data_IF_278788527935
#
_entry.id   IF_278788527935
#
_cell.length_a   1.000
_cell.length_b   1.000
_cell.length_c   1.000
_cell.angle_alpha   90.00
_cell.angle_beta   90.00
_cell.angle_gamma   90.00
#
_symmetry.space_group_name_H-M   'P 1'
#
loop_
_entity.id
_entity.type
_entity.pdbx_description
1 polymer ?
#
# COMPACT_ATOMS: atom_id res chain seq x y z
N UNK A 1 -3.95 35.35 -1.24
CA UNK A 1 -5.04 35.25 0.18
C UNK A 1 -5.84 34.69 -0.67
N UNK A 2 -6.03 33.57 -1.10
CA UNK A 2 -7.37 32.63 -1.36
C UNK A 2 -8.24 32.61 0.02
N UNK A 3 -9.68 33.28 -1.01
CA UNK A 3 -10.34 33.67 0.42
C UNK A 3 -11.16 32.44 1.11
N UNK A 4 -10.94 32.58 2.53
CA UNK A 4 -11.30 31.76 3.48
C UNK A 4 -13.10 31.54 3.12
N UNK A 5 -13.63 32.29 2.59
CA UNK A 5 -15.06 31.94 2.19
C UNK A 5 -15.49 30.63 1.48
N UNK A 6 -14.74 29.36 1.47
CA UNK A 6 -14.83 28.26 0.68
C UNK A 6 -14.13 26.99 0.97
N UNK A 7 -13.88 27.27 2.41
CA UNK A 7 -12.99 25.88 2.91
C UNK A 7 -13.43 24.60 2.84
N UNK A 8 -15.03 24.89 3.71
CA UNK A 8 -16.04 23.20 3.75
C UNK A 8 -16.44 23.06 2.36
N UNK A 9 -16.53 24.01 1.07
CA UNK A 9 -16.44 23.05 0.21
C UNK A 9 -15.16 22.63 -0.67
N UNK A 10 -13.75 23.19 0.12
CA UNK A 10 -12.86 22.68 -0.55
C UNK A 10 -12.34 21.37 0.37
N UNK A 11 -13.02 21.32 1.42
CA UNK A 11 -13.33 20.03 2.17
C UNK A 11 -14.24 18.69 1.77
N UNK A 12 -15.48 19.62 1.20
CA UNK A 12 -16.10 18.00 0.39
C UNK A 12 -15.59 17.73 -0.94
N UNK A 13 -14.93 19.04 -1.69
CA UNK A 13 -14.76 19.04 -3.05
C UNK A 13 -13.97 18.02 -3.22
N UNK A 14 -12.86 17.17 -2.63
CA UNK A 14 -12.33 16.02 -2.43
C UNK A 14 -13.00 15.13 -3.19
N UNK A 15 -14.00 14.76 -3.14
CA UNK A 15 -15.23 13.47 -3.21
C UNK A 15 -15.76 14.17 -4.26
N UNK A 16 -16.09 15.31 -4.94
CA UNK A 16 -16.16 15.44 -6.22
C UNK A 16 -15.30 15.03 -7.30
N UNK A 17 -15.58 13.92 -7.61
CA UNK A 17 -14.48 13.34 -8.74
C UNK A 17 -14.45 13.47 -9.98
N UNK A 18 -15.47 13.70 -10.81
CA UNK A 18 -15.44 14.35 -12.21
C UNK A 18 -15.59 15.94 -12.23
N UNK A 19 -15.46 17.09 -10.99
CA UNK A 19 -15.66 18.21 -10.83
C UNK A 19 -16.60 19.27 -11.35
N UNK A 20 -17.64 18.61 -11.25
CA UNK A 20 -19.28 19.01 -11.74
C UNK A 20 -19.52 19.23 -10.98
N UNK A 21 -19.40 19.63 -9.59
CA UNK A 21 -20.07 20.17 -7.98
C UNK A 21 -21.21 19.69 -7.72
N UNK A 22 -21.38 18.07 -8.11
CA UNK A 22 -22.32 17.22 -7.68
C UNK A 22 -22.19 15.83 -7.53
N UNK A 23 -22.12 15.55 -5.94
CA UNK A 23 -21.29 14.57 -5.15
C UNK A 23 -22.12 13.34 -5.28
N UNK A 24 -22.39 12.26 -6.60
CA UNK A 24 -22.92 11.17 -5.96
C UNK A 24 -22.35 9.74 -5.24
N UNK A 25 -23.29 8.65 -4.41
CA UNK A 25 -22.82 8.08 -3.86
C UNK A 25 -21.96 7.15 -4.21
N UNK A 26 -21.70 6.99 -5.55
CA UNK A 26 -20.37 6.14 -6.16
C UNK A 26 -19.56 6.89 -6.56
N UNK A 27 -19.20 8.67 -6.35
CA UNK A 27 -17.40 9.28 -6.04
C UNK A 27 -17.19 9.05 -4.48
N UNK A 28 -18.43 9.67 -3.26
CA UNK A 28 -18.53 9.28 -2.17
C UNK A 28 -17.40 7.63 -2.22
N UNK A 29 -18.06 6.77 -2.86
CA UNK A 29 -17.33 5.57 -2.62
C UNK A 29 -15.92 5.28 -2.95
N UNK A 30 -15.56 6.27 -4.40
CA UNK A 30 -14.31 6.21 -4.67
C UNK A 30 -13.58 7.05 -4.03
N UNK A 31 -13.97 8.16 -3.19
CA UNK A 31 -13.18 9.09 -2.67
C UNK A 31 -12.24 8.09 -1.28
N UNK A 32 -13.46 7.39 -0.64
CA UNK A 32 -13.36 6.99 0.59
C UNK A 32 -11.99 5.62 -0.02
N UNK A 33 -12.35 5.05 -0.74
CA UNK A 33 -11.52 3.95 -1.14
C UNK A 33 -9.81 4.94 -1.67
N UNK A 34 -9.69 6.08 -2.04
CA UNK A 34 -8.72 6.82 -2.49
C UNK A 34 -7.94 6.81 -0.86
N UNK A 35 -9.05 7.22 -0.11
CA UNK A 35 -8.41 7.71 1.39
C UNK A 35 -7.62 6.07 2.18
N UNK A 36 -7.82 5.09 1.46
CA UNK A 36 -7.51 4.09 1.69
C UNK A 36 -8.44 3.17 2.99
N UNK A 37 -9.56 3.17 2.86
CA UNK A 37 -10.78 2.82 3.56
C UNK A 37 -11.40 1.67 2.79
N UNK A 38 -11.49 0.65 3.37
CA UNK A 38 -11.89 -1.01 3.06
C UNK A 38 -13.52 -0.85 2.24
N UNK A 39 -13.93 -1.85 1.36
CA UNK A 39 -14.61 -1.91 0.88
C UNK A 39 -16.17 -1.83 1.24
N UNK A 40 -15.87 -2.35 1.95
CA UNK A 40 -17.40 -2.79 3.07
C UNK A 40 -17.67 -0.74 3.77
N UNK A 41 -16.73 -0.57 4.21
CA UNK A 41 -16.26 0.95 5.25
C UNK A 41 -17.16 2.00 3.67
N UNK A 42 -16.41 2.02 2.65
CA UNK A 42 -16.64 2.78 1.58
C UNK A 42 -17.99 2.66 1.21
N UNK A 43 -18.85 1.64 1.12
CA UNK A 43 -19.74 1.67 0.73
C UNK A 43 -20.63 2.43 1.83
N UNK A 44 -20.51 1.37 3.10
CA UNK A 44 -21.88 2.13 4.27
C UNK A 44 -21.68 3.48 4.66
N UNK A 45 -20.20 4.21 4.16
CA UNK A 45 -20.44 5.58 4.37
C UNK A 45 -20.97 6.01 3.33
N UNK A 46 -20.90 5.69 2.14
CA UNK A 46 -21.00 6.38 0.54
C UNK A 46 -23.10 6.38 0.54
N UNK A 47 -23.29 5.60 1.21
CA UNK A 47 -25.03 5.11 1.14
C UNK A 47 -25.44 6.24 2.58
N UNK A 48 -24.41 6.05 3.44
CA UNK A 48 -24.84 7.49 4.80
C UNK A 48 -24.57 8.73 4.44
N UNK A 49 -23.56 9.06 4.05
CA UNK A 49 -23.53 10.45 3.99
C UNK A 49 -24.70 11.02 2.60
N UNK A 50 -24.54 10.63 1.66
CA UNK A 50 -25.67 11.18 0.66
C UNK A 50 -26.82 10.91 0.85
N UNK A 51 -27.80 9.70 1.40
CA UNK A 51 -28.59 9.81 2.07
C UNK A 51 -28.60 11.30 3.00
N UNK A 52 -27.81 11.54 3.74
CA UNK A 52 -28.48 11.94 5.03
C UNK A 52 -27.95 13.47 4.59
N UNK A 53 -27.24 13.57 3.49
CA UNK A 53 -26.89 15.37 2.83
C UNK A 53 -27.85 15.53 1.77
N UNK A 54 -28.32 14.76 0.64
CA UNK A 54 -28.75 15.18 -0.30
C UNK A 54 -29.92 15.93 -0.47
N UNK A 55 -30.54 15.54 0.68
CA UNK A 55 -32.14 16.25 0.81
C UNK A 55 -32.16 18.03 1.35
N UNK A 56 -30.22 18.32 1.98
CA UNK A 56 -29.87 19.22 2.69
C UNK A 56 -29.55 20.51 1.81
N UNK A 57 -28.77 19.91 0.81
CA UNK A 57 -28.10 20.15 -0.74
C UNK A 57 -28.94 20.74 -1.44
N UNK A 58 -29.83 20.15 -1.93
CA UNK A 58 -30.35 19.90 -3.14
C UNK A 58 -31.12 21.65 -3.25
N UNK A 59 -31.21 21.85 -4.42
CA UNK A 59 -31.73 23.19 -4.94
C UNK A 59 -33.21 22.48 -5.16
N UNK A 60 -34.84 23.41 -5.27
CA UNK A 60 -35.73 22.67 -5.42
C UNK A 60 -36.35 21.53 -4.62
N UNK A 61 -36.23 21.31 -3.83
CA UNK A 61 -36.59 20.28 -2.60
C UNK A 61 -37.65 19.42 -2.87
N UNK A 62 -38.84 19.81 -4.05
CA UNK A 62 -39.95 19.35 -3.93
C UNK A 62 -40.27 17.79 -4.42
N UNK A 63 -39.36 16.81 -4.71
CA UNK A 63 -39.47 15.57 -4.82
C UNK A 63 -38.54 14.54 -4.48
N UNK A 64 -38.29 13.72 -3.60
CA UNK A 64 -37.10 12.58 -3.34
C UNK A 64 -36.26 12.70 -4.83
N UNK A 65 -35.22 12.90 -4.76
CA UNK A 65 -33.92 12.09 -5.79
C UNK A 65 -33.19 11.30 -5.19
N UNK A 66 -33.33 10.05 -6.10
CA UNK A 66 -33.31 8.44 -5.47
C UNK A 66 -31.85 8.40 -5.99
N UNK A 67 -31.26 8.94 -6.78
CA UNK A 67 -29.59 8.80 -7.00
C UNK A 67 -29.07 9.97 -5.47
N UNK A 68 -29.15 10.42 -4.69
CA UNK A 68 -28.91 10.91 -3.31
C UNK A 68 -27.79 11.82 -3.87
N UNK A 69 -27.94 12.65 -4.58
CA UNK A 69 -26.93 14.08 -4.97
C UNK A 69 -26.42 14.78 -3.90
N UNK A 70 -25.58 15.45 -3.73
CA UNK A 70 -24.74 16.41 -2.39
C UNK A 70 -24.74 17.52 -3.41
N UNK A 71 -24.80 18.85 -3.58
CA UNK A 71 -24.58 20.01 -4.28
C UNK A 71 -23.41 20.70 -3.40
N UNK A 72 -22.46 20.96 -4.15
CA UNK A 72 -21.35 21.42 -3.70
C UNK A 72 -21.30 22.57 -2.99
N UNK A 73 -22.50 23.50 -3.72
CA UNK A 73 -22.39 25.04 -3.37
C UNK A 73 -23.30 25.32 -2.25
N UNK A 74 -23.94 24.48 -2.06
CA UNK A 74 -25.27 24.04 -1.14
C UNK A 74 -24.49 23.63 0.34
N UNK A 75 -23.33 23.65 0.38
CA UNK A 75 -23.03 22.26 1.60
C UNK A 75 -22.90 22.46 3.03
N UNK A 76 -22.43 24.58 2.90
CA UNK A 76 -23.21 24.59 4.39
C UNK A 76 -24.60 24.55 5.00
N UNK A 77 -25.34 24.58 4.20
CA UNK A 77 -26.99 23.67 4.51
C UNK A 77 -26.57 22.76 5.13
N UNK A 78 -25.67 21.53 4.64
CA UNK A 78 -25.90 20.44 5.37
C UNK A 78 -25.36 19.99 7.53
N UNK A 79 -24.29 21.24 7.53
CA UNK A 79 -23.94 21.44 8.68
C UNK A 79 -25.22 20.90 9.80
N UNK A 80 -24.88 20.33 10.68
CA UNK A 80 -25.60 19.98 12.08
C UNK A 80 -25.57 21.09 13.17
N UNK A 81 -26.24 20.48 14.05
CA UNK A 81 -26.22 21.16 15.35
C UNK A 81 -25.16 19.83 16.04
N UNK A 82 -24.73 20.87 17.14
CA UNK A 82 -23.64 19.77 18.04
C UNK A 82 -22.39 19.51 17.10
N UNK A 83 -22.32 20.22 16.45
CA UNK A 83 -20.78 20.39 15.44
C UNK A 83 -19.44 21.13 16.55
N UNK A 84 -18.17 21.12 15.67
CA UNK A 84 -17.17 21.70 16.54
C UNK A 84 -17.62 23.27 16.40
N UNK A 85 -18.27 23.71 15.87
CA UNK A 85 -18.35 25.47 14.97
C UNK A 85 -17.32 25.76 15.01
N UNK A 86 -16.60 25.29 14.59
CA UNK A 86 -15.00 25.34 13.55
C UNK A 86 -15.41 26.24 12.13
N UNK A 87 -16.63 25.70 11.65
CA UNK A 87 -16.63 26.03 10.50
C UNK A 87 -18.03 26.99 11.31
N UNK A 88 -18.63 28.53 10.37
CA UNK A 88 -19.70 29.38 10.36
C UNK A 88 -20.51 28.95 9.71
N UNK A 89 -21.59 29.60 9.76
CA UNK A 89 -22.73 29.11 8.96
C UNK A 89 -22.84 29.47 7.31
N UNK A 90 -21.30 29.98 6.99
CA UNK A 90 -21.30 30.04 5.56
C UNK A 90 -20.19 28.94 5.55
N UNK A 91 -19.42 28.26 6.52
CA UNK A 91 -18.79 27.52 5.79
C UNK A 91 -16.94 27.93 5.97
N UNK A 92 -17.04 28.98 6.68
CA UNK A 92 -15.61 29.82 6.58
C UNK A 92 -15.21 29.33 8.10
N UNK A 93 -13.61 29.45 7.97
CA UNK A 93 -12.98 28.73 8.91
C UNK A 93 -13.06 29.82 10.03
N UNK A 94 -13.16 30.05 11.30
CA UNK A 94 -13.13 30.36 12.58
C UNK A 94 -11.81 29.87 13.39
N UNK A 95 -10.89 30.89 13.32
CA UNK A 95 -9.50 29.96 13.72
C UNK A 95 -9.69 30.50 15.15
N UNK A 96 -10.18 31.33 16.14
CA UNK A 96 -10.58 31.12 17.36
C UNK A 96 -11.09 30.00 18.09
N UNK A 97 -12.01 29.09 17.25
CA UNK A 97 -13.04 27.93 17.70
C UNK A 97 -11.67 27.04 17.50
N UNK A 98 -11.12 26.93 16.49
CA UNK A 98 -10.15 25.99 15.98
C UNK A 98 -9.14 25.71 17.16
N UNK A 99 -8.81 26.93 18.02
CA UNK A 99 -7.30 26.80 18.52
C UNK A 99 -8.59 26.65 19.93
N UNK A 100 -9.82 26.99 20.52
CA UNK A 100 -10.56 26.71 21.49
C UNK A 100 -10.63 25.00 21.67
N UNK A 101 -10.31 23.98 20.47
CA UNK A 101 -10.42 23.10 21.01
C UNK A 101 -9.32 22.21 21.75
N UNK A 102 -8.12 22.85 21.56
CA UNK A 102 -7.05 22.37 21.80
C UNK A 102 -7.28 22.90 23.24
N UNK A 103 -7.46 23.94 23.52
CA UNK A 103 -7.43 24.73 24.68
C UNK A 103 -7.93 24.55 26.14
N UNK A 104 -8.88 23.57 25.54
CA UNK A 104 -9.89 22.98 26.35
C UNK A 104 -9.59 21.92 26.78
N UNK A 105 -9.68 20.88 25.35
CA UNK A 105 -9.30 19.30 25.59
C UNK A 105 -8.17 18.68 25.35
N UNK A 106 -6.94 19.38 25.19
CA UNK A 106 -5.96 18.82 24.74
C UNK A 106 -4.93 19.08 26.15
N UNK A 107 -5.34 17.68 27.34
CA UNK A 107 -4.76 18.06 28.60
C UNK A 107 -3.60 17.12 28.64
N UNK A 108 -2.67 16.40 27.87
CA UNK A 108 -2.10 15.59 27.71
C UNK A 108 -1.00 16.34 27.16
N UNK A 109 -1.29 16.99 25.49
CA UNK A 109 -0.17 16.99 24.77
C UNK A 109 -0.71 18.78 24.44
N UNK A 110 0.00 19.85 24.32
CA UNK A 110 -1.29 21.20 23.60
C UNK A 110 -1.78 21.27 22.04
N UNK A 111 -0.70 19.83 21.34
CA UNK A 111 -0.83 19.88 20.29
C UNK A 111 -1.14 18.72 19.48
N UNK A 112 -2.24 17.79 20.43
CA UNK A 112 -2.93 16.68 20.30
C UNK A 112 -3.89 16.35 21.14
N UNK A 113 -4.72 15.38 20.52
CA UNK A 113 -5.80 15.26 21.35
C UNK A 113 -5.87 13.45 21.16
N UNK A 114 -5.72 12.83 22.51
CA UNK A 114 -6.09 11.43 22.86
C UNK A 114 -7.37 11.09 22.37
N UNK A 115 -7.47 9.64 22.25
CA UNK A 115 -9.27 9.22 21.65
C UNK A 115 -10.15 9.47 22.97
N UNK A 116 -9.54 9.75 23.89
CA UNK A 116 -10.07 10.17 24.99
C UNK A 116 -10.40 11.65 25.36
N UNK A 117 -9.68 12.23 25.37
CA UNK A 117 -9.84 13.84 25.32
C UNK A 117 -11.08 14.20 24.16
N UNK A 118 -10.76 13.56 22.51
CA UNK A 118 -11.27 13.34 21.37
C UNK A 118 -12.76 13.17 21.78
N UNK A 119 -13.17 12.29 22.79
CA UNK A 119 -14.23 11.72 23.27
C UNK A 119 -15.05 12.43 24.24
N UNK A 120 -14.20 13.48 24.75
CA UNK A 120 -14.47 14.47 25.67
C UNK A 120 -15.43 15.51 24.98
N UNK A 121 -14.22 16.03 23.78
CA UNK A 121 -14.77 17.21 22.89
C UNK A 121 -15.99 16.80 22.73
N UNK A 122 -16.05 15.86 21.54
CA UNK A 122 -17.33 15.36 20.62
C UNK A 122 -18.30 15.53 21.78
N UNK A 123 -18.65 14.79 23.04
CA UNK A 123 -19.95 15.12 24.05
C UNK A 123 -19.49 16.71 24.55
N UNK A 124 -18.99 17.24 24.88
CA UNK A 124 -19.24 18.81 25.04
C UNK A 124 -19.48 19.79 24.17
N UNK A 125 -19.50 18.97 22.69
CA UNK A 125 -20.34 19.78 21.52
C UNK A 125 -21.79 19.45 21.97
N UNK A 126 -22.10 18.38 22.38
CA UNK A 126 -23.60 18.24 22.37
C UNK A 126 -24.94 19.63 22.73
N UNK A 127 -25.45 19.78 21.85
CA UNK A 127 -26.81 20.34 22.08
C UNK A 127 -28.04 19.87 22.49
N UNK A 128 -29.09 20.31 23.05
CA UNK A 128 -30.32 19.99 24.09
C UNK A 128 -30.59 19.17 23.07
N UNK A 129 -31.18 18.18 23.20
CA UNK A 129 -32.36 17.37 22.35
C UNK A 129 -31.47 17.04 20.69
N UNK A 130 -30.31 17.15 20.43
CA UNK A 130 -30.02 16.84 19.04
C UNK A 130 -29.47 15.75 18.68
N UNK A 131 -30.92 14.69 18.79
CA UNK A 131 -29.58 13.18 19.09
C UNK A 131 -29.11 13.18 17.79
N UNK A 132 -29.51 13.48 16.65
CA UNK A 132 -28.75 13.21 15.27
C UNK A 132 -27.73 14.04 15.01
N UNK A 133 -27.41 15.45 15.31
CA UNK A 133 -26.23 16.17 15.49
C UNK A 133 -24.82 15.02 16.60
N UNK A 134 -25.59 14.77 17.50
CA UNK A 134 -24.47 13.76 18.40
C UNK A 134 -24.30 12.50 17.48
N UNK A 135 -25.09 11.85 17.11
CA UNK A 135 -24.32 10.74 16.57
C UNK A 135 -23.52 11.34 15.59
N UNK A 136 -23.85 12.29 14.17
CA UNK A 136 -22.96 12.39 13.15
C UNK A 136 -21.65 13.33 13.85
N UNK A 137 -21.70 13.72 14.82
CA UNK A 137 -20.50 14.03 15.63
C UNK A 137 -19.42 12.81 15.89
N UNK A 138 -19.92 12.54 16.43
CA UNK A 138 -19.12 10.77 17.29
C UNK A 138 -18.79 10.12 15.95
N UNK A 139 -19.70 10.08 14.99
CA UNK A 139 -19.18 9.34 13.74
C UNK A 139 -18.27 9.77 12.77
N UNK A 140 -18.31 11.20 12.65
CA UNK A 140 -17.08 11.96 11.56
C UNK A 140 -15.78 11.76 12.69
N UNK A 141 -15.91 12.11 14.05
CA UNK A 141 -14.55 12.51 15.05
C UNK A 141 -14.04 11.01 15.25
N UNK A 142 -15.19 9.90 14.96
CA UNK A 142 -14.00 8.78 15.31
C UNK A 142 -13.77 7.87 13.69
N UNK A 143 -14.09 8.51 12.98
CA UNK A 143 -13.86 8.45 11.47
C UNK A 143 -12.52 8.84 10.95
N UNK A 144 -12.44 9.86 11.49
CA UNK A 144 -11.13 10.88 11.48
C UNK A 144 -9.98 10.29 12.68
N UNK A 145 -10.26 9.95 13.48
CA UNK A 145 -9.28 9.50 14.25
C UNK A 145 -8.64 8.12 14.14
N UNK A 146 -9.75 6.73 13.15
CA UNK A 146 -9.39 5.92 12.63
C UNK A 146 -8.54 5.97 11.29
N UNK A 147 -8.52 7.34 10.69
CA UNK A 147 -7.86 7.14 9.63
C UNK A 147 -6.60 7.98 9.90
N UNK A 148 -6.78 8.83 10.50
CA UNK A 148 -5.35 10.03 10.52
C UNK A 148 -4.63 10.51 11.78
N UNK A 149 -5.10 9.24 12.96
CA UNK A 149 -4.44 9.07 14.14
C UNK A 149 -2.82 8.88 13.99
N UNK A 150 -1.94 9.13 14.71
CA UNK A 150 -0.40 8.86 14.57
C UNK A 150 -0.18 7.02 14.86
N UNK A 151 0.84 7.02 15.15
CA UNK A 151 1.51 5.67 15.64
C UNK A 151 0.92 5.58 16.98
N UNK A 152 0.79 6.53 17.67
CA UNK A 152 0.73 6.91 19.52
C UNK A 152 -0.62 6.56 19.67
N UNK A 153 -1.67 6.37 18.69
CA UNK A 153 -2.97 6.64 18.78
C UNK A 153 -3.60 8.28 19.07
N UNK A 154 -2.40 9.23 18.40
CA UNK A 154 -3.32 10.47 18.77
C UNK A 154 -3.43 11.39 17.72
N UNK A 155 -4.04 12.24 17.96
CA UNK A 155 -4.75 12.87 16.86
C UNK A 155 -3.93 14.86 16.88
N UNK A 156 -2.83 14.60 15.89
CA UNK A 156 -2.59 16.07 15.95
C UNK A 156 -2.77 16.98 15.65
N UNK A 157 -2.82 18.08 16.12
CA UNK A 157 -3.34 19.76 15.95
C UNK A 157 -3.11 20.10 14.05
N UNK A 158 -2.15 19.75 13.56
CA UNK A 158 -1.98 19.74 12.30
C UNK A 158 -2.76 18.83 11.36
N UNK A 159 -2.67 17.69 11.68
CA UNK A 159 -3.90 16.62 11.06
C UNK A 159 -5.24 17.41 11.18
N UNK A 160 -5.62 17.91 12.29
CA UNK A 160 -7.24 18.35 12.94
C UNK A 160 -7.08 19.48 11.22
N UNK A 161 -6.28 20.20 11.54
CA UNK A 161 -6.06 21.29 11.16
C UNK A 161 -6.40 21.06 9.60
N UNK A 162 -6.03 20.63 8.76
CA UNK A 162 -5.90 19.78 7.44
C UNK A 162 -7.16 19.15 7.31
N UNK A 163 -7.80 19.04 8.32
CA UNK A 163 -9.16 18.61 7.70
C UNK A 163 -9.88 19.57 7.39
N UNK A 164 -9.83 20.84 8.45
CA UNK A 164 -10.88 22.14 8.53
C UNK A 164 -10.19 22.77 7.17
N UNK A 165 -9.16 22.98 6.72
CA UNK A 165 -8.55 23.52 5.46
C UNK A 165 -8.41 22.90 4.22
N UNK A 166 -9.10 21.45 4.18
CA UNK A 166 -9.48 20.66 3.17
C UNK A 166 -8.48 19.80 2.41
N UNK A 167 -7.31 20.10 2.95
CA UNK A 167 -5.85 19.06 2.78
C UNK A 167 -5.61 17.97 3.03
N UNK A 168 -6.57 17.56 4.20
CA UNK A 168 -6.24 15.85 4.70
C UNK A 168 -6.69 14.83 3.51
N UNK A 169 -7.69 14.75 3.04
CA UNK A 169 -8.30 13.59 2.20
C UNK A 169 -7.19 13.59 0.89
N UNK A 170 -6.62 14.57 0.80
CA UNK A 170 -5.99 14.93 -0.60
C UNK A 170 -4.53 14.23 -0.40
N UNK A 171 -3.97 14.67 0.94
CA UNK A 171 -2.66 14.34 1.99
C UNK A 171 -2.87 12.28 1.96
N UNK A 172 -3.91 12.23 2.92
CA UNK A 172 -3.69 10.23 2.36
C UNK A 172 -4.10 10.02 1.03
N UNK A 173 -4.68 9.96 0.05
CA UNK A 173 -4.80 9.68 -0.95
C UNK A 173 -3.58 9.66 -1.58
N UNK A 174 -2.72 11.01 -1.62
CA UNK A 174 -1.48 10.51 -2.36
C UNK A 174 -0.31 10.16 -1.33
N UNK A 175 -0.69 9.76 -0.23
CA UNK A 175 0.25 8.47 0.81
C UNK A 175 -0.03 7.14 0.34
N UNK A 176 -1.21 7.38 -0.11
CA UNK A 176 -1.78 5.79 0.00
C UNK A 176 -1.35 5.70 -1.97
N UNK A 177 -1.33 6.46 -2.71
CA UNK A 177 -0.80 5.84 -4.40
C UNK A 177 1.06 6.35 -4.14
N UNK A 178 1.79 6.73 -3.90
CA UNK A 178 2.81 6.75 -3.09
C UNK A 178 3.69 5.04 -2.91
N UNK A 179 2.78 4.62 -1.74
CA UNK A 179 2.73 3.47 -0.69
C UNK A 179 2.84 2.54 -2.23
N UNK A 180 1.22 2.54 -2.90
CA UNK A 180 0.76 1.38 -3.84
C UNK A 180 2.48 1.12 -4.70
N UNK A 181 2.81 2.83 -5.62
CA UNK A 181 3.78 2.85 -6.41
C UNK A 181 5.00 1.95 -5.88
N UNK A 182 5.45 2.08 -4.22
CA UNK A 182 6.49 1.46 -3.95
C UNK A 182 6.71 0.26 -3.60
N UNK A 183 5.29 -0.06 -3.25
CA UNK A 183 4.89 -1.80 -3.27
C UNK A 183 5.21 -2.63 -5.00
N UNK A 184 4.80 -1.72 -5.95
CA UNK A 184 4.72 -2.16 -6.89
C UNK A 184 6.13 -2.47 -8.00
N UNK A 185 6.72 -1.61 -7.23
CA UNK A 185 8.21 -1.73 -7.69
C UNK A 185 9.11 -2.40 -6.69
N UNK A 186 8.84 -2.64 -5.90
CA UNK A 186 9.64 -3.81 -4.79
C UNK A 186 9.44 -5.18 -5.52
N UNK A 187 7.89 -5.57 -5.32
CA UNK A 187 7.16 -6.52 -6.11
C UNK A 187 8.17 -6.83 -7.84
N UNK A 188 8.06 -5.92 -8.40
CA UNK A 188 8.68 -6.15 -9.56
C UNK A 188 9.96 -6.57 -9.67
N UNK A 189 10.80 -5.54 -8.53
CA UNK A 189 12.03 -6.07 -8.36
C UNK A 189 12.31 -7.40 -8.14
N UNK A 190 11.42 -7.44 -7.26
CA UNK A 190 11.11 -9.28 -6.88
C UNK A 190 11.37 -10.62 -7.54
N UNK A 191 10.18 -10.27 -8.44
CA UNK A 191 10.09 -11.22 -9.70
C UNK A 191 11.31 -10.74 -10.62
N UNK A 192 11.81 -10.32 -11.16
CA UNK A 192 13.43 -9.36 -11.43
C UNK A 192 14.11 -10.57 -11.01
N UNK A 193 14.60 -10.38 -9.33
CA UNK A 193 15.48 -11.36 -9.27
C UNK A 193 14.70 -13.25 -9.03
N UNK A 194 13.67 -13.08 -8.76
CA UNK A 194 13.08 -14.70 -9.17
C UNK A 194 13.32 -15.18 -10.30
N UNK A 195 13.10 -14.61 -11.40
CA UNK A 195 13.33 -15.04 -13.13
C UNK A 195 15.04 -15.22 -13.03
N UNK A 196 15.95 -14.04 -12.46
CA UNK A 196 17.15 -14.39 -12.78
C UNK A 196 17.42 -15.71 -12.04
N UNK A 197 17.81 -16.03 -10.66
CA UNK A 197 17.70 -17.10 -9.96
C UNK A 197 17.43 -18.55 -11.09
N UNK A 198 16.20 -18.48 -11.69
CA UNK A 198 15.65 -19.39 -11.74
C UNK A 198 16.31 -19.78 -13.26
N UNK A 199 16.53 -19.19 -13.81
CA UNK A 199 17.49 -19.20 -15.01
C UNK A 199 18.80 -19.48 -14.81
N UNK A 200 19.33 -18.78 -13.71
CA UNK A 200 20.95 -19.57 -12.91
C UNK A 200 20.64 -20.93 -12.80
N UNK A 201 19.48 -21.30 -11.85
CA UNK A 201 19.06 -22.72 -11.74
C UNK A 201 19.49 -23.91 -12.99
N UNK A 202 18.75 -23.41 -13.31
CA UNK A 202 18.25 -23.90 -15.53
C UNK A 202 20.00 -24.30 -15.54
N UNK A 203 20.89 -23.31 -15.89
CA UNK A 203 21.89 -23.08 -16.54
C UNK A 203 22.85 -24.10 -14.99
N UNK A 204 22.90 -24.27 -14.05
CA UNK A 204 23.32 -24.96 -13.06
C UNK A 204 23.09 -26.84 -12.98
N UNK A 205 21.63 -26.75 -13.61
CA UNK A 205 21.36 -28.26 -13.55
C UNK A 205 21.88 -28.87 -15.28
N UNK A 206 22.20 -27.67 -15.95
CA UNK A 206 22.67 -28.16 -17.19
C UNK A 206 23.97 -28.34 -17.24
N UNK A 207 24.91 -27.57 -16.64
CA UNK A 207 26.38 -28.22 -16.16
C UNK A 207 26.31 -29.25 -15.61
N UNK A 208 25.69 -29.27 -14.11
CA UNK A 208 25.63 -30.54 -13.36
C UNK A 208 25.15 -31.76 -14.24
N UNK A 209 24.24 -31.60 -15.70
CA UNK A 209 24.34 -32.92 -16.63
C UNK A 209 25.35 -33.16 -16.87
N UNK A 210 26.06 -32.46 -17.66
CA UNK A 210 26.99 -32.51 -18.41
C UNK A 210 28.49 -33.24 -17.71
N UNK A 211 29.02 -32.33 -16.78
CA UNK A 211 29.82 -33.26 -15.29
C UNK A 211 29.30 -34.59 -15.43
N UNK A 212 27.97 -35.04 -15.07
CA UNK A 212 27.38 -36.29 -14.65
C UNK A 212 27.95 -37.24 -16.14
N UNK A 213 27.43 -36.98 -17.17
CA UNK A 213 27.59 -37.64 -18.52
C UNK A 213 29.07 -37.88 -18.53
N UNK A 214 30.19 -36.90 -18.30
CA UNK A 214 31.45 -36.62 -18.50
C UNK A 214 32.26 -37.76 -17.31
N UNK A 215 31.61 -37.96 -16.31
CA UNK A 215 32.21 -38.97 -15.07
C UNK A 215 31.82 -40.32 -16.01
N UNK A 216 30.84 -40.21 -16.22
CA UNK A 216 30.02 -41.96 -16.76
C UNK A 216 30.56 -42.40 -17.49
N UNK A 217 31.61 -41.43 -18.79
CA UNK A 217 32.42 -41.69 -19.64
C UNK A 217 33.96 -42.22 -19.70
N UNK A 218 34.07 -41.66 -18.34
CA UNK A 218 35.59 -41.92 -17.88
C UNK A 218 35.47 -43.00 -16.98
N UNK A 219 34.74 -43.00 -16.30
CA UNK A 219 34.56 -44.87 -15.65
C UNK A 219 34.28 -45.51 -16.76
N UNK A 220 33.71 -45.68 -17.69
CA UNK A 220 33.48 -46.63 -18.80
C UNK A 220 34.75 -46.64 -19.39
N UNK A 221 35.36 -46.08 -19.46
CA UNK A 221 37.02 -46.05 -20.28
C UNK A 221 37.59 -46.73 -19.79
N UNK A 222 37.62 -46.32 -18.19
CA UNK A 222 38.50 -46.83 -17.15
C UNK A 222 38.26 -48.56 -17.09
N UNK A 223 36.69 -48.73 -17.13
CA UNK A 223 36.34 -50.45 -16.80
C UNK A 223 36.79 -51.21 -18.35
N UNK A 224 36.76 -50.33 -19.46
CA UNK A 224 37.08 -50.99 -20.41
C UNK A 224 39.02 -51.18 -20.66
N UNK A 225 39.47 -50.06 -19.96
CA UNK A 225 40.79 -50.86 -19.62
C UNK A 225 41.27 -51.34 -18.69
N UNK A 226 40.69 -51.75 -17.95
CA UNK A 226 41.16 -52.85 -16.93
C UNK A 226 40.16 -53.87 -17.09
N UNK A 227 39.35 -54.14 -18.36
CA UNK A 227 39.26 -55.37 -18.90
C UNK A 227 39.82 -55.64 -19.84
N UNK A 228 41.12 -54.62 -20.82
CA UNK A 228 41.60 -55.23 -21.87
C UNK A 228 43.45 -55.75 -21.19
N UNK A 229 43.50 -55.21 -19.92
CA UNK A 229 44.56 -55.65 -19.37
C UNK A 229 44.27 -57.34 -18.49
N UNK A 230 43.22 -57.68 -18.46
CA UNK A 230 42.80 -58.48 -18.02
C UNK A 230 43.15 -59.53 -19.09
N UNK A 231 42.60 -58.98 -20.26
CA UNK A 231 42.48 -60.37 -21.76
C UNK A 231 44.07 -59.84 -22.54
N UNK A 232 44.81 -59.46 -22.20
CA UNK A 232 45.99 -59.33 -22.12
C UNK A 232 46.78 -60.80 -21.95
N UNK A 233 47.10 -61.89 -22.29
CA UNK A 233 48.12 -62.31 -23.04
C UNK A 233 49.60 -61.37 -23.00
N UNK A 234 50.53 -62.33 -22.50
CA UNK A 234 51.79 -61.94 -22.36
C UNK A 234 52.59 -61.08 -23.84
N UNK A 235 52.40 -60.06 -23.28
CA UNK A 235 52.28 -59.00 -24.33
C UNK A 235 54.38 -58.29 -23.91
N UNK A 236 55.30 -58.01 -24.59
CA UNK A 236 56.35 -57.84 -24.25
C UNK A 236 56.36 -56.38 -24.14
N UNK A 237 56.98 -55.97 -22.52
CA UNK A 237 56.82 -54.76 -22.31
C UNK A 237 58.18 -53.98 -23.02
N UNK A 238 58.00 -53.24 -24.43
CA UNK A 238 58.56 -51.95 -24.87
C UNK A 238 57.79 -51.73 -25.93
N UNK A 239 57.19 -50.09 -25.99
CA UNK A 239 57.02 -49.73 -26.52
C UNK A 239 55.09 -49.37 -26.27
N UNK A 240 55.06 -49.25 -25.57
CA UNK A 240 53.43 -48.07 -25.39
C UNK A 240 54.15 -46.78 -24.69
N UNK A 241 54.27 -46.07 -25.48
CA UNK A 241 54.39 -44.74 -24.86
C UNK A 241 53.26 -43.99 -24.07
N UNK A 242 53.26 -43.76 -22.41
CA UNK A 242 52.72 -43.39 -21.60
C UNK A 242 51.73 -42.29 -22.21
N UNK A 243 52.65 -41.49 -23.21
CA UNK A 243 52.02 -39.37 -23.85
C UNK A 243 50.57 -39.94 -24.30
N UNK A 244 50.33 -41.00 -25.14
CA UNK A 244 49.45 -41.10 -26.46
C UNK A 244 48.10 -41.24 -25.67
N UNK A 245 48.19 -41.99 -24.78
CA UNK A 245 46.89 -42.00 -23.91
C UNK A 245 46.16 -40.75 -22.93
N UNK A 246 46.63 -39.87 -23.15
CA UNK A 246 46.39 -38.96 -21.95
C UNK A 246 46.22 -37.78 -23.02
N UNK A 247 46.27 -37.45 -24.51
CA UNK A 247 46.16 -37.13 -25.30
C UNK A 247 44.84 -37.09 -25.88
N UNK A 248 43.78 -38.20 -25.85
CA UNK A 248 42.28 -38.88 -26.06
C UNK A 248 41.43 -37.79 -24.70
N UNK A 249 41.57 -37.61 -23.91
CA UNK A 249 41.31 -37.12 -22.90
C UNK A 249 42.09 -35.87 -22.15
N UNK A 250 41.55 -34.39 -22.96
CA UNK A 250 41.71 -33.22 -22.66
C UNK A 250 42.00 -33.34 -21.22
N UNK A 251 42.99 -32.70 -20.93
CA UNK A 251 43.66 -32.19 -19.56
C UNK A 251 42.31 -31.84 -18.62
N UNK A 252 42.16 -30.58 -19.55
CA UNK A 252 40.95 -29.88 -18.68
C UNK A 252 39.40 -30.62 -18.34
N UNK A 253 39.36 -32.00 -18.95
CA UNK A 253 38.42 -32.40 -18.92
C UNK A 253 38.16 -33.50 -17.80
N UNK A 254 39.98 -33.70 -17.36
CA UNK A 254 39.91 -34.80 -16.58
C UNK A 254 39.79 -33.97 -15.13
N UNK A 255 40.45 -32.64 -14.92
CA UNK A 255 40.28 -31.93 -13.84
C UNK A 255 39.12 -31.99 -13.25
N UNK A 256 37.93 -31.80 -14.57
CA UNK A 256 36.44 -31.73 -13.60
C UNK A 256 36.12 -32.62 -13.35
N UNK A 257 36.49 -34.11 -13.44
CA UNK A 257 36.08 -34.91 -13.32
C UNK A 257 36.74 -35.29 -11.45
N UNK A 258 38.03 -35.00 -11.09
CA UNK A 258 38.53 -35.51 -10.03
C UNK A 258 38.60 -34.15 -9.27
N UNK A 259 37.94 -32.81 -9.09
CA UNK A 259 37.83 -31.85 -8.20
C UNK A 259 36.52 -31.34 -8.23
N UNK A 260 35.67 -31.95 -7.26
CA UNK A 260 33.96 -31.69 -6.63
C UNK A 260 34.22 -30.51 -6.07
N UNK A 261 35.17 -29.97 -5.43
CA UNK A 261 34.89 -28.58 -4.71
C UNK A 261 35.61 -27.52 -5.88
N UNK A 262 35.96 -27.25 -6.82
CA UNK A 262 35.95 -26.59 -8.04
C UNK A 262 34.73 -25.62 -8.75
N UNK A 263 33.72 -26.74 -8.54
CA UNK A 263 32.34 -26.24 -8.67
C UNK A 263 31.98 -25.22 -7.81
N UNK A 264 32.71 -24.35 -7.04
CA UNK A 264 31.96 -23.36 -5.83
C UNK A 264 32.91 -22.20 -6.62
N UNK A 265 33.33 -22.30 -8.31
CA UNK A 265 34.14 -21.12 -8.82
C UNK A 265 32.82 -20.69 -9.67
N UNK A 266 31.61 -21.04 -10.09
CA UNK A 266 30.56 -21.18 -10.72
C UNK A 266 29.66 -20.72 -9.90
N UNK A 267 29.32 -19.62 -9.67
CA UNK A 267 28.12 -18.95 -8.62
C UNK A 267 26.71 -20.10 -8.73
N UNK A 268 27.03 -21.41 -8.42
CA UNK A 268 25.94 -22.79 -8.26
C UNK A 268 26.65 -23.17 -6.75
#
# INVERSE_FOLDING_TARGET
MESDQNVLQKHVAFFDRNKDGVIYPWETYQGFRAIGSGILLSLVAAIFINVSLSGKTRPGKKFPNLLFPIYLENIHLAKHGSDSGVYDTHGRLVHSKFEEIFHKHAHTSSDALTADELNEFVKGNREPKDYKGWIGGLVEWKFLHHIAKDNNGVLEKDTIKAVYDGSLFEKLAEQKTNSAKKKHTKAKALLKKRTQWEANEKRCMKERRKTTALRRKVIQTRRNWEDLQQVGIEHDNSEVDHEDILETLDYDTLHLAYDPESSTKFNC
#
